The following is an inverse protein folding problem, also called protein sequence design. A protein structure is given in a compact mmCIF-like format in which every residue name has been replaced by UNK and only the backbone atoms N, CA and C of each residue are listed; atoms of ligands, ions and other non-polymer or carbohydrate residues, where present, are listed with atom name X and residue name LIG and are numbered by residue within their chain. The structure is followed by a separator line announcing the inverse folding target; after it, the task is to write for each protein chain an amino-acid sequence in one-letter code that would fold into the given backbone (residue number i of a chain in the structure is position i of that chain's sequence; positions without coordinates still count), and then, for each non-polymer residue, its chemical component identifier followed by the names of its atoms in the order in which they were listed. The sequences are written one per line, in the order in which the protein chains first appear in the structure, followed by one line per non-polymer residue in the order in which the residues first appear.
data_IF_121390928848
#
_entry.id   IF_121390928848
#
_cell.length_a   1.000
_cell.length_b   1.000
_cell.length_c   1.000
_cell.angle_alpha   90.00
_cell.angle_beta   90.00
_cell.angle_gamma   90.00
#
_symmetry.space_group_name_H-M   'P 1'
#
loop_
_entity.id
_entity.type
_entity.pdbx_description
1 polymer ?
#
# COMPACT_ATOMS: atom_id res chain seq x y z
N UNK A 1 -6.20 -8.64 -17.32
CA UNK A 1 -6.79 -7.94 -17.30
C UNK A 1 -6.77 -7.91 -15.59
N UNK A 2 -6.19 -8.86 -14.83
CA UNK A 2 -5.44 -8.97 -13.29
C UNK A 2 -4.13 -9.54 -13.02
N UNK A 3 -3.36 -8.51 -12.63
CA UNK A 3 -1.74 -9.42 -11.89
C UNK A 3 -1.88 -9.78 -10.36
N UNK A 4 -1.19 -10.74 -10.16
CA UNK A 4 -1.45 -11.55 -9.28
C UNK A 4 -0.13 -11.27 -8.09
N UNK A 5 0.06 -10.90 -7.06
CA UNK A 5 1.42 -11.28 -6.58
C UNK A 5 1.77 -12.95 -5.98
N UNK A 6 2.91 -13.32 -5.22
CA UNK A 6 3.34 -14.36 -4.47
C UNK A 6 2.42 -14.01 -3.15
N UNK A 7 2.25 -14.85 -2.57
CA UNK A 7 2.01 -15.44 -1.53
C UNK A 7 2.88 -14.62 -0.08
N UNK A 8 1.93 -13.51 0.32
CA UNK A 8 2.48 -12.52 2.12
C UNK A 8 2.64 -13.25 2.84
N UNK A 9 4.50 -13.78 2.75
CA UNK A 9 4.47 -14.61 4.12
C UNK A 9 5.01 -13.36 5.09
N UNK A 10 5.25 -13.96 6.68
CA UNK A 10 5.99 -13.11 7.90
C UNK A 10 7.07 -12.18 7.06
N UNK A 11 7.26 -11.08 7.56
CA UNK A 11 8.78 -10.25 7.03
C UNK A 11 8.43 -10.13 5.07
N UNK A 12 7.42 -10.27 4.54
CA UNK A 12 6.66 -9.71 3.68
C UNK A 12 7.29 -8.14 3.45
N UNK A 13 8.31 -7.63 2.20
CA UNK A 13 8.00 -6.40 1.70
C UNK A 13 7.47 -5.95 0.70
N UNK A 14 6.12 -5.17 0.89
CA UNK A 14 5.70 -4.39 -0.06
C UNK A 14 6.04 -3.28 -0.89
N UNK A 15 6.76 -3.26 -2.19
CA UNK A 15 7.57 -1.68 -2.50
C UNK A 15 6.34 -1.33 -3.73
N UNK A 16 5.87 -0.06 -3.68
CA UNK A 16 4.60 0.49 -4.43
C UNK A 16 5.71 1.62 -5.17
N UNK A 17 5.27 1.61 -6.71
CA UNK A 17 5.64 2.67 -7.09
C UNK A 17 4.59 3.59 -7.99
N UNK A 18 4.54 4.61 -7.59
CA UNK A 18 3.76 5.65 -8.41
C UNK A 18 3.86 6.42 -9.69
N UNK A 19 3.65 6.32 -10.64
CA UNK A 19 4.38 7.36 -12.17
C UNK A 19 2.64 7.70 -12.70
N UNK A 20 2.84 8.70 -13.32
CA UNK A 20 1.97 9.34 -13.99
C UNK A 20 2.63 10.05 -15.22
N UNK A 21 2.23 9.91 -16.55
CA UNK A 21 3.03 10.50 -17.52
C UNK A 21 1.97 11.11 -18.39
N UNK A 22 2.12 12.24 -18.16
CA UNK A 22 1.10 12.97 -19.85
C UNK A 22 2.40 13.25 -20.97
N UNK A 23 1.22 13.14 -22.08
CA UNK A 23 1.84 12.60 -23.08
C UNK A 23 0.88 13.71 -24.28
N UNK A 24 1.66 14.24 -25.47
CA UNK A 24 0.97 14.79 -26.28
C UNK A 24 1.09 14.09 -27.58
N UNK A 25 0.07 13.29 -28.62
CA UNK A 25 0.05 12.71 -29.30
C UNK A 25 -0.92 13.05 -30.78
N UNK A 26 -0.23 13.11 -31.59
CA UNK A 26 -0.72 13.49 -32.98
C UNK A 26 -0.28 11.95 -33.87
N UNK A 27 -0.32 10.91 -33.58
CA UNK A 27 -0.25 9.52 -34.35
C UNK A 27 -0.63 8.48 -33.72
N UNK A 28 -1.52 7.41 -34.51
CA UNK A 28 -1.84 5.88 -33.71
C UNK A 28 -1.37 5.42 -31.96
N UNK A 29 -2.18 5.01 -31.80
CA UNK A 29 -2.18 4.87 -30.25
C UNK A 29 -1.01 3.50 -29.99
N UNK A 30 -0.72 2.70 -31.46
CA UNK A 30 -0.09 1.55 -30.93
C UNK A 30 1.85 2.37 -31.06
N UNK A 31 1.74 3.32 -31.78
CA UNK A 31 3.46 4.14 -31.80
C UNK A 31 3.43 4.68 -30.63
N UNK A 32 2.03 4.95 -29.32
CA UNK A 32 2.73 5.72 -28.04
C UNK A 32 2.89 4.69 -27.08
N UNK A 33 2.51 3.24 -27.34
CA UNK A 33 3.01 2.21 -26.29
C UNK A 33 3.84 1.37 -26.50
N UNK A 34 4.66 1.57 -27.83
CA UNK A 34 6.05 0.86 -28.62
C UNK A 34 6.82 1.95 -28.16
N UNK A 35 6.81 3.42 -28.58
CA UNK A 35 7.92 4.27 -27.98
C UNK A 35 7.93 4.65 -26.37
N UNK A 36 6.95 4.09 -25.21
CA UNK A 36 6.92 3.67 -24.29
C UNK A 36 7.31 2.81 -23.97
N UNK A 37 7.40 1.66 -24.28
CA UNK A 37 8.17 0.84 -24.02
C UNK A 37 10.01 0.93 -24.47
N UNK A 38 9.71 1.16 -25.29
CA UNK A 38 11.53 1.89 -25.96
C UNK A 38 12.17 2.68 -24.44
N UNK A 39 11.47 3.64 -24.05
CA UNK A 39 11.81 4.41 -22.98
C UNK A 39 11.95 3.58 -21.23
N UNK A 40 11.54 2.30 -21.18
CA UNK A 40 11.14 1.78 -20.30
C UNK A 40 12.72 1.01 -20.11
N UNK A 41 13.29 0.91 -21.25
CA UNK A 41 14.34 -0.13 -21.03
C UNK A 41 15.89 0.75 -20.61
N UNK A 42 16.13 2.19 -20.63
CA UNK A 42 16.13 3.18 -19.65
C UNK A 42 15.62 4.39 -18.50
N UNK A 43 14.60 3.30 -17.87
CA UNK A 43 14.33 3.39 -16.74
C UNK A 43 14.89 3.12 -15.41
N UNK A 44 14.80 4.08 -14.22
CA UNK A 44 15.35 3.62 -13.19
C UNK A 44 14.60 3.87 -12.16
N UNK A 45 14.19 2.81 -11.10
CA UNK A 45 13.54 3.08 -10.09
C UNK A 45 13.76 3.97 -8.49
N UNK A 46 13.46 5.10 -7.92
CA UNK A 46 13.73 5.76 -6.93
C UNK A 46 12.41 4.98 -5.74
N UNK A 47 13.46 4.82 -4.71
CA UNK A 47 12.60 4.39 -3.37
C UNK A 47 13.12 5.17 -2.12
N UNK A 48 11.61 5.46 -1.55
CA UNK A 48 11.80 6.39 -0.37
C UNK A 48 11.31 5.56 0.72
N UNK A 49 12.53 5.27 1.87
CA UNK A 49 11.96 4.50 2.94
C UNK A 49 12.23 5.86 3.99
N UNK A 50 11.08 6.28 4.76
CA UNK A 50 11.30 7.49 5.74
C UNK A 50 12.62 7.62 6.47
N UNK A 51 13.49 6.46 6.11
CA UNK A 51 14.71 6.87 6.92
C UNK A 51 15.76 7.46 5.37
N UNK A 52 15.70 6.61 4.35
CA UNK A 52 16.73 6.35 3.07
C UNK A 52 15.80 6.56 2.07
N UNK A 53 16.50 7.09 1.04
CA UNK A 53 16.56 7.42 0.00
C UNK A 53 17.39 6.03 -1.09
N UNK A 54 17.17 5.32 -2.26
CA UNK A 54 17.40 4.43 -2.83
C UNK A 54 17.66 4.55 -4.38
N UNK A 55 17.99 4.41 -5.02
CA UNK A 55 17.93 4.68 -6.03
C UNK A 55 18.52 3.17 -7.43
N UNK A 56 17.49 2.20 -7.59
CA UNK A 56 17.91 0.85 -8.12
C UNK A 56 18.12 0.87 -9.77
N UNK A 57 19.42 0.69 -10.06
CA UNK A 57 19.77 0.41 -11.40
C UNK A 57 20.20 -0.64 -11.65
N UNK A 58 20.54 -0.86 -12.57
CA UNK A 58 21.55 -2.13 -13.04
C UNK A 58 23.14 -1.77 -12.95
N UNK A 59 23.38 -0.45 -12.53
CA UNK A 59 24.75 -0.20 -12.48
C UNK A 59 24.93 1.63 -11.91
N UNK A 60 25.61 1.28 -11.16
CA UNK A 60 26.01 2.51 -9.50
C UNK A 60 27.05 3.28 -10.23
N UNK A 61 27.21 4.26 -10.98
CA UNK A 61 28.57 5.21 -11.06
C UNK A 61 28.90 5.60 -9.56
N UNK A 62 29.90 5.39 -8.66
CA UNK A 62 30.40 5.93 -7.67
C UNK A 62 31.90 6.58 -7.81
N UNK A 63 32.45 7.63 -7.13
CA UNK A 63 33.46 8.04 -7.63
C UNK A 63 34.60 7.46 -7.81
N UNK A 64 34.50 6.26 -6.99
CA UNK A 64 35.51 5.33 -7.31
C UNK A 64 35.06 3.50 -8.11
N UNK A 65 34.15 3.71 -9.10
CA UNK A 65 34.21 2.72 -9.56
C UNK A 65 33.02 2.60 -10.54
N UNK A 66 32.54 1.35 -11.01
CA UNK A 66 31.35 1.01 -11.74
C UNK A 66 31.07 -0.22 -10.60
N UNK A 67 30.13 -0.17 -9.60
CA UNK A 67 29.93 -1.50 -8.58
C UNK A 67 28.25 -2.28 -9.62
N UNK A 68 28.53 -3.62 -9.42
CA UNK A 68 27.13 -3.95 -9.96
C UNK A 68 26.29 -4.91 -8.44
N UNK A 69 25.12 -4.31 -8.36
CA UNK A 69 24.55 -4.17 -7.13
C UNK A 69 23.73 -6.09 -7.49
N UNK A 70 23.99 -6.61 -8.46
CA UNK A 70 23.19 -7.84 -8.77
C UNK A 70 23.33 -8.84 -7.18
N UNK A 71 24.03 -8.82 -6.64
CA UNK A 71 24.01 -9.47 -5.58
C UNK A 71 23.59 -8.87 -4.10
N UNK A 72 23.67 -7.52 -4.54
CA UNK A 72 23.34 -6.85 -3.03
C UNK A 72 21.52 -7.44 -2.39
N UNK A 73 21.60 -7.70 -1.39
CA UNK A 73 20.08 -7.69 -0.75
C UNK A 73 19.41 -6.78 -0.34
N UNK A 74 18.36 -6.86 -0.62
CA UNK A 74 17.69 -5.66 0.62
C UNK A 74 17.67 -5.43 1.61
N UNK A 75 17.99 -6.54 2.63
CA UNK A 75 18.23 -6.25 4.15
C UNK A 75 19.50 -5.69 3.98
N UNK A 76 20.54 -5.56 3.74
CA UNK A 76 21.54 -4.93 3.66
C UNK A 76 21.59 -3.57 3.89
N UNK A 77 20.54 -3.17 2.15
CA UNK A 77 20.13 -2.04 2.14
C UNK A 77 19.78 -1.11 3.17
N UNK A 78 18.77 -2.18 3.63
CA UNK A 78 17.82 -1.44 4.84
C UNK A 78 18.16 -1.64 6.62
N UNK A 79 19.44 -2.14 6.72
CA UNK A 79 20.10 -2.32 8.14
C UNK A 79 21.07 -1.39 8.13
N UNK A 80 21.51 -0.87 6.82
CA UNK A 80 23.10 0.07 6.86
C UNK A 80 22.97 1.72 7.51
N UNK A 81 21.50 2.07 8.15
CA UNK A 81 20.79 2.68 9.04
C UNK A 81 21.20 2.39 10.52
N UNK A 82 21.40 1.14 10.98
CA UNK A 82 21.61 0.64 12.53
C UNK A 82 23.06 0.96 12.67
N UNK A 83 23.47 1.69 12.75
CA UNK A 83 24.86 1.71 13.01
C UNK A 83 24.94 2.93 14.25
N UNK A 84 24.11 3.90 14.05
CA UNK A 84 23.62 4.40 15.73
C UNK A 84 22.77 4.15 16.82
N UNK A 85 23.89 3.58 17.69
CA UNK A 85 24.40 3.06 18.88
C UNK A 85 22.71 2.75 19.93
N UNK A 86 21.82 2.81 19.34
CA UNK A 86 20.44 2.71 19.77
C UNK A 86 20.04 1.16 19.93
N UNK A 87 20.88 0.34 20.23
CA UNK A 87 20.78 -1.23 20.90
C UNK A 87 19.47 -1.45 21.43
N UNK A 88 18.81 -0.80 21.87
CA UNK A 88 17.32 -0.35 22.75
C UNK A 88 16.02 -0.01 21.78
N UNK A 89 16.21 -0.07 20.51
CA UNK A 89 15.42 0.71 19.90
C UNK A 89 15.19 -0.45 18.76
N UNK A 90 15.69 -1.32 19.08
CA UNK A 90 15.52 -2.60 17.74
C UNK A 90 14.58 -3.25 17.82
N UNK A 91 14.04 -3.48 19.25
CA UNK A 91 12.57 -4.14 19.03
C UNK A 91 11.36 -3.91 18.98
N UNK A 92 11.52 -2.06 18.58
CA UNK A 92 10.36 -1.36 18.39
C UNK A 92 9.97 -1.24 16.91
N UNK A 93 10.75 -1.86 15.62
CA UNK A 93 10.43 -1.40 14.44
C UNK A 93 9.21 -3.03 13.99
N UNK A 94 9.20 -3.82 14.57
CA UNK A 94 8.15 -4.77 14.21
C UNK A 94 7.31 -4.31 14.57
N UNK A 95 6.58 -2.84 13.29
CA UNK A 95 5.69 -2.11 12.97
C UNK A 95 4.42 -2.32 12.66
N UNK A 96 4.76 -3.37 11.75
CA UNK A 96 3.68 -4.59 10.92
C UNK A 96 3.67 -5.85 10.68
N UNK A 97 2.61 -6.59 9.96
CA UNK A 97 2.59 -7.68 9.47
C UNK A 97 3.50 -7.30 8.27
N UNK A 98 3.67 -6.24 7.34
CA UNK A 98 3.98 -6.07 6.41
C UNK A 98 4.93 -4.32 6.16
N UNK A 99 6.11 -4.83 5.76
CA UNK A 99 6.72 -3.21 5.79
C UNK A 99 6.55 -2.74 4.23
N UNK A 100 5.96 -1.29 4.05
CA UNK A 100 5.91 -0.90 2.88
C UNK A 100 6.99 0.34 2.29
N UNK A 101 7.80 0.30 1.46
CA UNK A 101 8.41 1.14 0.69
C UNK A 101 7.81 1.45 -0.25
N UNK A 102 7.42 2.98 -0.40
CA UNK A 102 7.10 3.70 -1.63
C UNK A 102 8.22 4.34 -2.43
N UNK A 103 7.60 4.78 -4.13
CA UNK A 103 8.76 5.26 -4.84
C UNK A 103 8.79 5.69 -6.22
N UNK A 104 8.91 6.24 -6.61
CA UNK A 104 8.54 6.74 -8.18
C UNK A 104 9.54 6.70 -9.19
N UNK A 105 8.59 6.07 -10.52
CA UNK A 105 9.69 5.28 -11.97
C UNK A 105 10.76 6.92 -11.99
N UNK A 106 11.88 6.60 -12.76
CA UNK A 106 12.74 8.17 -13.02
C UNK A 106 12.97 7.73 -14.45
N UNK A 107 12.85 8.79 -15.21
CA UNK A 107 13.58 8.74 -16.49
C UNK A 107 14.81 9.21 -16.57
N UNK A 108 16.28 8.81 -17.22
CA UNK A 108 17.45 9.93 -17.56
C UNK A 108 17.27 10.50 -18.66
N UNK A 109 17.77 11.35 -18.27
CA UNK A 109 17.44 12.79 -19.22
C UNK A 109 18.85 13.28 -19.83
N UNK A 110 20.15 12.25 -19.73
CA UNK A 110 21.45 11.96 -19.85
C UNK A 110 21.27 11.12 -20.56
N UNK A 111 21.43 10.91 -21.69
CA UNK A 111 22.11 9.55 -22.75
C UNK A 111 23.26 9.51 -22.71
N UNK A 112 24.59 8.77 -23.22
CA UNK A 112 25.89 9.27 -23.62
C UNK A 112 25.78 9.42 -25.04
N UNK A 113 24.07 9.55 -25.81
CA UNK A 113 24.56 10.13 -26.84
C UNK A 113 24.18 11.37 -27.22
N UNK A 114 24.80 12.35 -28.28
CA UNK A 114 25.70 13.78 -28.39
C UNK A 114 24.21 14.10 -28.55
N UNK A 115 24.34 15.14 -27.56
CA UNK A 115 23.40 16.01 -27.41
C UNK A 115 22.80 17.06 -28.99
N UNK A 116 21.93 16.56 -29.67
CA UNK A 116 21.44 17.20 -31.14
C UNK A 116 20.84 18.50 -30.16
N UNK A 117 21.48 19.26 -31.61
CA UNK A 117 20.34 20.58 -31.16
C UNK A 117 18.49 20.55 -31.67
N UNK A 118 18.15 21.00 -30.70
CA UNK A 118 16.52 20.82 -30.61
C UNK A 118 16.13 21.37 -32.21
N UNK A 119 15.22 20.40 -32.73
CA UNK A 119 14.86 20.05 -33.91
C UNK A 119 13.03 20.62 -34.36
N UNK A 120 12.75 22.12 -34.36
CA UNK A 120 11.90 22.30 -34.56
C UNK A 120 11.20 22.06 -36.04
N UNK A 121 10.65 20.57 -36.03
CA UNK A 121 9.92 20.30 -37.48
C UNK A 121 8.38 20.67 -37.48
N UNK A 122 8.00 21.70 -38.42
CA UNK A 122 6.40 21.96 -38.47
C UNK A 122 5.73 20.86 -39.20
N UNK A 123 4.93 20.39 -38.53
CA UNK A 123 4.08 19.34 -39.49
C UNK A 123 3.20 20.21 -40.26
N UNK A 124 2.93 20.14 -41.79
CA UNK A 124 1.93 20.68 -42.39
C UNK A 124 0.94 20.23 -42.62
N UNK A 125 0.67 19.37 -41.89
CA UNK A 125 -1.04 18.22 -42.10
C UNK A 125 -1.94 19.14 -40.57
N UNK A 126 -2.99 19.09 -40.84
CA UNK A 126 -3.92 19.98 -39.71
C UNK A 126 -4.28 18.84 -39.03
N UNK A 127 -3.57 18.25 -38.37
CA UNK A 127 -3.48 17.07 -37.37
C UNK A 127 -3.90 18.09 -35.54
N UNK A 128 -5.04 17.71 -35.40
CA UNK A 128 -5.15 17.69 -33.69
C UNK A 128 -4.44 17.36 -32.82
N UNK A 129 -3.79 17.27 -32.08
CA UNK A 129 -2.74 17.03 -31.09
C UNK A 129 -4.04 16.63 -30.37
N UNK A 130 -3.82 15.57 -29.51
CA UNK A 130 -4.57 14.70 -28.42
C UNK A 130 -3.86 14.80 -26.95
N UNK A 131 -4.60 15.17 -25.69
CA UNK A 131 -3.79 14.88 -24.62
C UNK A 131 -4.04 13.28 -23.82
N UNK A 132 -3.02 12.45 -23.39
CA UNK A 132 -3.51 11.23 -23.15
C UNK A 132 -2.33 11.25 -21.64
N UNK A 133 -3.05 10.59 -20.73
CA UNK A 133 -2.11 10.53 -20.03
C UNK A 133 -2.45 8.55 -19.42
N UNK A 134 -0.89 8.53 -19.13
CA UNK A 134 -0.91 6.88 -18.63
C UNK A 134 -0.87 7.10 -16.91
N UNK A 135 -1.27 6.26 -16.27
CA UNK A 135 -0.87 6.60 -14.85
C UNK A 135 -0.68 5.03 -14.84
N UNK A 136 0.23 4.58 -13.56
CA UNK A 136 0.89 3.06 -13.32
C UNK A 136 0.66 3.74 -11.99
N UNK A 137 0.49 2.10 -11.16
CA UNK A 137 0.85 1.92 -9.60
C UNK A 137 0.99 0.23 -9.34
N UNK A 138 2.51 0.52 -9.40
CA UNK A 138 3.06 -1.12 -9.22
C UNK A 138 2.77 -0.94 -7.88
N UNK A 139 2.64 -2.57 -7.63
CA UNK A 139 3.01 -2.76 -5.98
C UNK A 139 3.69 -4.05 -5.99
N UNK A 140 4.82 -4.48 -6.04
CA UNK A 140 4.77 -5.64 -6.14
C UNK A 140 5.52 -6.15 -4.63
N UNK A 141 5.37 -7.58 -3.95
CA UNK A 141 5.67 -8.32 -2.78
C UNK A 141 7.30 -9.23 -2.78
N UNK A 142 7.75 -8.52 -2.12
CA UNK A 142 9.74 -9.12 -2.03
C UNK A 142 9.83 -9.82 -0.45
N UNK A 143 11.23 -10.49 -0.55
CA UNK A 143 11.43 -10.74 0.94
C UNK A 143 12.36 -10.05 1.39
N UNK A 144 12.93 -9.87 2.25
CA UNK A 144 14.12 -8.90 2.95
C UNK A 144 15.07 -9.80 2.42
N UNK A 145 15.54 -11.21 2.01
CA UNK A 145 16.65 -11.58 1.26
C UNK A 145 16.78 -11.46 -0.50
N UNK A 146 15.91 -11.11 -0.99
CA UNK A 146 15.81 -10.61 -1.95
C UNK A 146 16.91 -9.46 -2.74
N UNK A 147 17.14 -9.72 -3.83
CA UNK A 147 18.59 -8.94 -4.23
C UNK A 147 17.82 -7.98 -5.23
N UNK A 148 18.58 -6.69 -5.20
CA UNK A 148 18.11 -5.13 -5.47
C UNK A 148 17.78 -6.01 -7.23
N UNK A 149 18.58 -6.60 -7.80
CA UNK A 149 18.62 -6.73 -9.51
C UNK A 149 17.27 -7.64 -9.42
N UNK A 150 16.33 -8.61 -8.66
CA UNK A 150 15.35 -9.10 -8.41
C UNK A 150 13.92 -8.28 -7.97
N UNK A 151 14.35 -7.38 -7.19
CA UNK A 151 13.20 -6.44 -6.92
C UNK A 151 13.35 -5.70 -8.10
N UNK A 152 14.30 -4.66 -8.99
CA UNK A 152 14.26 -4.30 -10.28
C UNK A 152 13.26 -5.10 -10.90
N UNK A 153 13.88 -6.33 -11.93
CA UNK A 153 13.00 -7.19 -12.72
C UNK A 153 11.93 -7.44 -12.25
N UNK A 154 11.52 -7.56 -10.68
CA UNK A 154 9.62 -7.50 -10.32
C UNK A 154 9.23 -6.39 -11.02
N UNK A 155 9.74 -5.20 -10.67
CA UNK A 155 9.27 -3.57 -10.82
C UNK A 155 9.13 -3.83 -12.53
N UNK A 156 10.30 -4.27 -13.29
CA UNK A 156 10.27 -4.30 -14.61
C UNK A 156 8.78 -5.01 -15.17
N UNK A 157 8.51 -6.32 -14.82
CA UNK A 157 7.33 -7.07 -15.29
C UNK A 157 6.16 -6.69 -15.32
N UNK A 158 6.07 -6.74 -13.84
CA UNK A 158 4.82 -5.84 -13.36
C UNK A 158 4.94 -4.41 -14.21
N UNK A 159 5.11 -3.48 -14.60
CA UNK A 159 5.19 -2.29 -15.52
C UNK A 159 4.75 -2.71 -16.87
N UNK A 160 5.28 -3.72 -17.29
CA UNK A 160 4.90 -4.21 -18.46
C UNK A 160 3.80 -4.95 -18.39
N UNK A 161 3.19 -5.76 -17.58
CA UNK A 161 1.71 -6.27 -17.54
C UNK A 161 0.96 -5.29 -17.33
N UNK A 162 0.66 -3.91 -16.75
CA UNK A 162 0.11 -3.21 -16.95
C UNK A 162 -0.10 -2.14 -17.83
N UNK A 163 1.39 -1.95 -18.49
CA UNK A 163 1.41 -1.35 -20.29
C UNK A 163 -0.03 -2.36 -21.15
N UNK A 164 0.21 -3.69 -20.93
CA UNK A 164 -0.54 -4.60 -21.93
C UNK A 164 -2.03 -4.33 -21.24
N UNK A 165 -2.46 -4.28 -20.07
CA UNK A 165 -3.64 -3.99 -19.47
C UNK A 165 -4.03 -3.26 -20.20
N UNK A 166 -3.33 -1.44 -20.26
CA UNK A 166 -3.52 -0.17 -20.75
C UNK A 166 -3.93 -0.25 -22.33
N UNK A 167 -3.06 -0.99 -23.01
CA UNK A 167 -3.09 -1.33 -24.61
C UNK A 167 -3.95 -1.98 -24.57
N UNK A 168 -4.42 -2.99 -24.20
CA UNK A 168 -5.64 -3.82 -24.53
C UNK A 168 -6.88 -2.95 -24.58
N UNK A 169 -6.82 -2.36 -23.44
CA UNK A 169 -7.88 -1.47 -22.38
C UNK A 169 -8.78 -0.44 -23.56
N UNK A 170 -7.50 0.45 -24.13
CA UNK A 170 -7.84 1.33 -24.62
C UNK A 170 -8.10 1.03 -26.06
N UNK A 171 -7.48 0.01 -26.72
CA UNK A 171 -8.00 -0.37 -28.10
C UNK A 171 -9.53 -1.04 -27.93
N UNK A 172 -9.66 -1.44 -26.54
CA UNK A 172 -11.06 -1.93 -26.57
C UNK A 172 -12.29 -0.86 -26.37
N UNK A 173 -11.78 0.09 -25.91
CA UNK A 173 -12.58 1.54 -25.71
C UNK A 173 -13.30 2.21 -26.37
N UNK A 174 -12.22 2.75 -26.86
CA UNK A 174 -12.45 3.49 -28.54
C UNK A 174 -12.59 5.04 -28.47
N UNK A 175 -11.77 5.09 -26.96
CA UNK A 175 -12.08 6.30 -25.95
C UNK A 175 -10.28 6.89 -25.79
N UNK A 176 -10.26 7.70 -26.22
CA UNK A 176 -9.04 9.00 -26.20
C UNK A 176 -8.84 9.91 -24.34
N UNK A 177 -9.53 9.52 -23.70
CA UNK A 177 -9.20 9.69 -22.33
C UNK A 177 -9.52 8.87 -21.28
N UNK A 178 -9.41 7.98 -20.46
CA UNK A 178 -9.85 7.41 -19.58
C UNK A 178 -8.75 7.19 -18.45
N UNK A 179 -8.90 8.40 -17.13
CA UNK A 179 -8.18 7.85 -15.99
C UNK A 179 -8.19 6.09 -15.59
N UNK A 180 -7.36 5.83 -16.07
CA UNK A 180 -7.35 4.64 -15.45
C UNK A 180 -6.29 4.55 -14.80
N UNK A 181 -6.99 4.27 -13.22
CA UNK A 181 -5.73 3.88 -12.43
C UNK A 181 -6.05 2.64 -11.83
N UNK A 182 -4.99 1.79 -11.70
CA UNK A 182 -5.06 0.34 -10.86
C UNK A 182 -5.33 0.28 -9.15
N UNK A 183 -6.07 -0.48 -8.69
CA UNK A 183 -5.99 -0.71 -7.55
C UNK A 183 -5.77 -2.14 -7.38
N UNK A 184 -4.99 -2.25 -5.87
CA UNK A 184 -4.35 -3.59 -5.43
C UNK A 184 -5.36 -3.67 -4.42
N UNK A 185 -5.40 -5.24 -4.03
CA UNK A 185 -6.81 -5.77 -3.25
C UNK A 185 -5.96 -6.65 -2.55
N UNK A 186 -5.55 -7.20 -1.34
CA UNK A 186 -5.27 -7.70 -0.40
C UNK A 186 -6.92 -9.22 -0.28
N UNK A 187 -6.65 -10.51 -0.40
CA UNK A 187 -7.41 -11.59 0.02
C UNK A 187 -6.53 -12.29 0.75
N UNK A 188 -7.49 -12.17 2.10
CA UNK A 188 -7.05 -13.24 2.72
C UNK A 188 -6.88 -14.27 2.88
N UNK A 189 -8.05 -15.37 2.31
CA UNK A 189 -8.32 -16.38 2.14
C UNK A 189 -6.98 -17.06 0.92
N UNK A 190 -6.45 -16.46 0.37
CA UNK A 190 -5.06 -17.11 -0.85
C UNK A 190 -4.01 -16.31 0.06
N UNK A 191 -4.31 -15.12 0.53
CA UNK A 191 -2.97 -14.28 0.92
C UNK A 191 -2.13 -13.52 -0.08
N UNK A 192 -2.57 -13.27 -0.94
CA UNK A 192 -2.75 -12.47 -2.35
C UNK A 192 -2.52 -11.43 -2.13
N UNK A 193 -1.56 -10.10 -3.00
CA UNK A 193 -2.05 -9.28 -3.68
C UNK A 193 -2.96 -9.40 -5.38
N UNK A 194 -3.58 -8.80 -5.53
CA UNK A 194 -4.58 -8.83 -6.49
C UNK A 194 -4.58 -7.44 -7.33
N UNK A 195 -4.13 -7.18 -8.36
CA UNK A 195 -3.88 -5.49 -9.17
C UNK A 195 -4.95 -5.68 -10.11
N UNK A 196 -5.46 -4.43 -10.24
CA UNK A 196 -6.31 -4.50 -11.73
C UNK A 196 -7.12 -3.24 -11.93
N UNK A 197 -7.53 -2.65 -13.37
CA UNK A 197 -7.97 -1.36 -13.46
C UNK A 197 -9.12 -1.32 -12.82
N UNK A 198 -9.13 0.14 -12.04
CA UNK A 198 -10.22 0.75 -11.63
C UNK A 198 -11.75 0.71 -12.61
N UNK A 199 -12.92 -0.17 -11.62
CA UNK A 199 -14.34 -0.19 -12.40
C UNK A 199 -14.08 -1.02 -12.90
N UNK A 200 -13.61 -2.31 -12.54
CA UNK A 200 -13.58 -3.66 -12.87
C UNK A 200 -14.05 -4.74 -11.58
N UNK A 201 -13.95 -3.78 -10.77
CA UNK A 201 -14.01 -4.79 -8.68
C UNK A 201 -15.03 -6.33 -9.39
N UNK A 202 -16.20 -5.96 -9.74
CA UNK A 202 -17.56 -6.77 -9.70
C UNK A 202 -16.53 -8.02 -10.95
N UNK A 203 -16.05 -7.89 -11.86
CA UNK A 203 -15.84 -9.02 -13.11
C UNK A 203 -14.04 -9.57 -12.40
N UNK A 204 -13.55 -8.88 -11.46
CA UNK A 204 -12.84 -8.84 -10.61
C UNK A 204 -13.07 -10.65 -9.77
N UNK A 205 -14.26 -9.97 -8.87
CA UNK A 205 -14.32 -11.17 -8.14
C UNK A 205 -14.67 -12.25 -8.98
N UNK A 206 -16.01 -12.29 -9.58
CA UNK A 206 -16.13 -13.51 -10.46
C UNK A 206 -15.04 -14.12 -11.09
N UNK A 207 -13.51 -13.12 -12.09
CA UNK A 207 -12.15 -13.85 -12.39
C UNK A 207 -11.96 -14.43 -11.06
N UNK A 208 -12.11 -14.18 -9.65
CA UNK A 208 -11.46 -14.83 -8.38
C UNK A 208 -12.17 -15.84 -8.18
N UNK A 209 -13.19 -15.94 -8.24
CA UNK A 209 -13.87 -17.39 -8.04
C UNK A 209 -13.82 -18.16 -8.73
N UNK A 210 -13.70 -18.09 -10.44
CA UNK A 210 -13.69 -18.86 -11.17
C UNK A 210 -12.01 -19.65 -10.72
N UNK A 211 -10.86 -18.70 -10.62
CA UNK A 211 -10.06 -19.16 -10.24
C UNK A 211 -9.43 -20.16 -8.77
N UNK A 212 -10.26 -19.67 -8.03
CA UNK A 212 -10.15 -19.88 -6.47
C UNK A 212 -12.07 -20.29 -5.31
N UNK A 213 -12.36 -21.55 -6.42
CA UNK A 213 -13.67 -21.32 -5.97
C UNK A 213 -14.23 -21.72 -4.54
N UNK A 214 -12.91 -21.79 -3.43
CA UNK A 214 -13.22 -22.14 -2.39
C UNK A 214 -12.71 -20.84 -1.82
N UNK A 215 -12.76 -19.42 -2.12
CA UNK A 215 -12.67 -17.97 -1.60
C UNK A 215 -14.31 -18.06 -0.99
N UNK A 216 -14.37 -17.34 0.05
CA UNK A 216 -15.16 -16.97 1.17
C UNK A 216 -16.56 -16.22 0.71
N UNK A 217 -17.68 -16.21 0.00
CA UNK A 217 -18.50 -14.51 -0.42
C UNK A 217 -18.33 -13.83 0.31
N UNK A 218 -18.83 -14.05 1.67
CA UNK A 218 -19.02 -13.15 2.43
C UNK A 218 -17.68 -12.59 3.44
N UNK A 219 -16.90 -12.66 2.89
CA UNK A 219 -15.37 -11.47 3.16
C UNK A 219 -15.27 -10.69 2.34
N UNK A 220 -14.95 -9.51 2.68
CA UNK A 220 -14.34 -8.60 2.06
C UNK A 220 -13.08 -8.31 1.50
N UNK A 221 -12.65 -7.97 0.30
CA UNK A 221 -11.47 -7.41 -0.12
C UNK A 221 -10.80 -6.32 0.62
N UNK A 222 -9.55 -6.00 1.34
CA UNK A 222 -9.06 -5.25 1.56
C UNK A 222 -8.37 -4.24 0.45
N UNK A 223 -8.61 -3.06 0.50
CA UNK A 223 -8.35 -2.21 -0.79
C UNK A 223 -6.74 -1.89 -0.07
N UNK A 224 -5.83 -2.10 -0.67
CA UNK A 224 -4.45 -1.53 -0.16
C UNK A 224 -4.13 -0.59 -1.29
N UNK A 225 -5.01 1.21 -0.72
CA UNK A 225 -4.52 2.14 -1.60
C UNK A 225 -4.11 2.95 -0.62
N UNK A 226 -2.82 3.33 -1.03
CA UNK A 226 -1.79 4.32 0.23
C UNK A 226 -2.30 5.61 -0.20
N UNK A 227 -3.25 6.13 -1.56
CA UNK A 227 -2.93 7.57 -1.62
C UNK A 227 -3.93 8.28 -0.98
N UNK A 228 -5.33 7.89 0.02
CA UNK A 228 -6.12 8.72 0.80
C UNK A 228 -6.59 7.68 1.65
N UNK A 229 -6.06 6.85 2.47
CA UNK A 229 -6.50 5.39 3.00
C UNK A 229 -6.42 5.57 4.81
N UNK A 230 -7.57 5.16 5.31
CA UNK A 230 -7.05 5.04 6.82
C UNK A 230 -6.12 4.02 7.17
N UNK A 231 -6.85 2.60 6.09
CA UNK A 231 -5.46 1.81 6.28
C UNK A 231 -4.08 2.48 6.15
N UNK A 232 -3.39 3.44 5.06
CA UNK A 232 -2.04 4.05 5.02
C UNK A 232 -2.02 5.02 6.73
N UNK A 233 -2.58 5.61 7.31
CA UNK A 233 -2.81 5.91 8.04
C UNK A 233 -2.73 5.49 9.35
N UNK A 234 -3.25 4.30 9.68
CA UNK A 234 -3.03 3.62 10.83
C UNK A 234 -1.76 2.44 10.45
N UNK A 235 -1.45 2.14 9.28
CA UNK A 235 -0.19 1.57 9.32
C UNK A 235 1.04 2.68 9.49
N UNK A 236 0.95 3.87 9.04
CA UNK A 236 2.15 4.43 9.31
C UNK A 236 2.44 5.06 10.85
N UNK A 237 1.45 4.89 11.16
CA UNK A 237 0.85 5.16 12.19
C UNK A 237 2.16 5.43 13.83
N UNK A 238 3.01 4.44 13.63
CA UNK A 238 3.98 3.85 14.52
C UNK A 238 3.69 2.84 15.82
N UNK A 239 1.92 2.61 15.56
CA UNK A 239 1.79 1.86 16.83
C UNK A 239 1.66 -0.02 16.56
N UNK A 240 1.99 -0.41 17.76
CA UNK A 240 2.45 -2.04 17.47
C UNK A 240 0.75 -2.84 16.85
N UNK A 241 1.41 -3.38 16.10
CA UNK A 241 0.07 -4.68 15.56
C UNK A 241 -0.07 -5.67 16.50
N UNK A 242 -0.43 -7.16 15.98
CA UNK A 242 -0.43 -8.39 16.77
C UNK A 242 0.41 -9.09 17.65
N UNK A 243 0.40 -7.58 18.74
CA UNK A 243 1.11 -7.77 19.98
C UNK A 243 1.10 -9.35 20.55
N UNK A 244 0.14 -10.00 20.48
CA UNK A 244 0.14 -11.65 20.77
C UNK A 244 0.76 -12.29 20.19
N UNK A 245 1.17 -12.31 18.78
CA UNK A 245 1.75 -13.27 18.04
C UNK A 245 3.07 -13.90 18.33
N UNK A 246 4.18 -12.69 19.11
CA UNK A 246 5.62 -12.92 19.47
C UNK A 246 5.34 -13.44 21.39
N UNK A 247 4.36 -14.14 21.79
CA UNK A 247 4.38 -14.15 23.15
C UNK A 247 4.22 -15.77 23.38
N UNK A 248 5.00 -16.67 23.99
CA UNK A 248 4.51 -18.39 24.48
C UNK A 248 3.75 -18.46 25.07
N UNK A 249 3.28 -19.44 24.23
CA UNK A 249 1.84 -20.41 25.20
C UNK A 249 2.29 -20.38 26.47
N UNK A 250 1.50 -20.57 27.08
CA UNK A 250 1.05 -20.54 28.81
C UNK A 250 0.95 -21.59 29.11
N UNK A 251 0.32 -22.60 28.24
CA UNK A 251 -0.79 -23.78 29.36
C UNK A 251 0.20 -25.01 28.15
N UNK A 252 1.08 -26.23 28.91
CA UNK A 252 1.15 -27.05 28.25
C UNK A 252 -0.06 -28.22 27.94
N UNK A 253 -0.11 -28.32 27.07
CA UNK A 253 -1.00 -29.69 25.85
C UNK A 253 -2.63 -29.33 26.10
N UNK A 254 -2.81 -27.46 26.54
CA UNK A 254 -3.99 -26.89 26.31
C UNK A 254 -4.32 -26.74 24.43
N UNK A 255 -5.36 -26.54 24.03
CA UNK A 255 -6.12 -25.75 22.91
C UNK A 255 -5.85 -24.30 23.27
N UNK A 256 -4.94 -23.64 21.92
CA UNK A 256 -5.10 -22.52 22.15
C UNK A 256 -6.17 -21.82 20.75
N UNK A 257 -7.12 -20.74 20.97
CA UNK A 257 -7.89 -20.18 20.09
C UNK A 257 -7.57 -18.65 20.41
N UNK A 258 -7.14 -18.10 18.74
CA UNK A 258 -6.75 -16.80 19.14
C UNK A 258 -7.42 -16.19 17.66
N UNK A 259 -7.52 -14.61 18.02
CA UNK A 259 -7.78 -13.83 17.01
C UNK A 259 -7.42 -14.10 15.73
N UNK A 260 -8.18 -14.49 14.47
CA UNK A 260 -8.33 -14.51 13.08
C UNK A 260 -7.86 -12.91 12.48
N UNK A 261 -6.93 -12.60 11.88
CA UNK A 261 -6.79 -10.84 11.39
C UNK A 261 -5.79 -10.25 11.87
N UNK A 262 -5.56 -8.98 11.81
CA UNK A 262 -4.62 -8.03 12.17
C UNK A 262 -5.37 -6.75 13.00
N UNK A 263 -5.16 -6.52 13.94
CA UNK A 263 -5.25 -5.55 15.08
C UNK A 263 -4.21 -4.67 15.35
N UNK A 264 -4.18 -3.41 15.49
CA UNK A 264 -3.13 -2.30 16.07
C UNK A 264 -3.86 -2.09 17.79
N UNK A 265 -2.68 -2.21 18.42
CA UNK A 265 -2.52 -2.07 19.89
C UNK A 265 -2.73 -0.59 20.18
N UNK A 266 -4.07 0.11 20.55
CA UNK A 266 -4.49 1.04 21.48
C UNK A 266 -4.31 0.82 22.51
N UNK A 267 -3.50 2.20 23.27
CA UNK A 267 -3.54 1.72 24.64
C UNK A 267 -3.28 3.46 25.30
N UNK A 268 -2.89 3.92 26.59
CA UNK A 268 -3.13 5.25 27.27
C UNK A 268 -1.92 5.78 26.73
N UNK A 269 -1.86 7.38 27.10
CA UNK A 269 -1.57 8.04 26.15
C UNK A 269 -0.91 8.20 24.63
N UNK A 270 -1.35 7.70 24.21
CA UNK A 270 -1.51 7.73 22.59
C UNK A 270 -2.52 8.85 22.13
N UNK A 271 -2.06 9.62 20.78
CA UNK A 271 -3.21 10.78 20.30
C UNK A 271 -2.53 11.49 21.10
N UNK A 272 -1.79 11.92 21.88
CA UNK A 272 -1.17 13.59 22.54
C UNK A 272 -2.52 13.43 23.40
N UNK A 273 -3.20 12.44 24.05
CA UNK A 273 -4.70 12.67 24.89
C UNK A 273 -3.84 11.84 26.33
N UNK A 274 -4.22 12.75 27.28
CA UNK A 274 -4.19 11.93 28.86
C UNK A 274 -5.54 11.18 29.14
N UNK A 275 -5.18 10.08 29.27
CA UNK A 275 -6.46 9.26 29.33
C UNK A 275 -6.56 7.93 30.72
N UNK A 276 -5.57 8.41 31.70
CA UNK A 276 -5.10 7.42 32.41
C UNK A 276 -6.02 7.39 32.88
N UNK A 277 -6.27 6.00 33.84
CA UNK A 277 -7.05 5.93 34.48
C UNK A 277 -8.58 5.88 34.16
N UNK A 278 -8.77 5.86 32.75
CA UNK A 278 -10.65 6.58 32.61
C UNK A 278 -10.73 5.79 31.12
N UNK A 279 -9.63 5.85 30.61
CA UNK A 279 -9.55 5.55 28.82
C UNK A 279 -10.13 3.95 28.42
N UNK A 280 -9.58 3.20 29.51
CA UNK A 280 -9.74 1.85 29.24
C UNK A 280 -10.27 0.87 28.24
N UNK A 281 -11.52 1.24 28.40
CA UNK A 281 -12.57 0.81 27.39
C UNK A 281 -12.69 1.73 25.88
N UNK A 282 -12.45 2.87 26.14
CA UNK A 282 -12.39 3.45 24.58
C UNK A 282 -10.82 3.35 23.97
N UNK A 283 -9.67 2.81 24.23
CA UNK A 283 -8.64 2.37 23.80
C UNK A 283 -8.96 0.76 23.09
N UNK A 284 -9.89 0.29 24.42
CA UNK A 284 -10.09 -1.19 23.95
C UNK A 284 -10.97 -1.26 22.74
N UNK A 285 -11.86 -0.06 22.87
CA UNK A 285 -12.83 -0.16 21.22
C UNK A 285 -12.29 0.36 20.02
N UNK A 286 -11.03 1.30 20.34
CA UNK A 286 -10.24 1.84 18.79
C UNK A 286 -9.36 0.50 18.52
N UNK A 287 -8.64 -0.47 19.34
CA UNK A 287 -8.02 -1.81 18.71
C UNK A 287 -9.22 -2.84 18.16
N UNK A 288 -10.27 -2.40 18.65
CA UNK A 288 -11.55 -3.35 17.81
C UNK A 288 -11.89 -2.57 16.67
N UNK A 289 -11.78 -1.22 16.37
CA UNK A 289 -12.41 -0.52 15.34
C UNK A 289 -11.26 -0.95 14.52
N UNK A 290 -9.76 -0.88 14.62
CA UNK A 290 -8.75 -1.22 13.94
C UNK A 290 -8.46 -2.50 12.95
N UNK A 291 -9.23 -3.62 14.11
CA UNK A 291 -9.23 -4.86 13.19
C UNK A 291 -10.33 -4.73 12.43
N UNK A 292 -11.99 -4.16 12.33
CA UNK A 292 -12.51 -3.76 11.53
C UNK A 292 -11.83 -2.96 9.76
N UNK A 293 -10.85 -2.08 10.48
CA UNK A 293 -10.27 -1.44 9.34
C UNK A 293 -9.33 -2.68 8.57
N UNK A 294 -8.42 -3.21 9.01
CA UNK A 294 -7.29 -4.21 8.45
C UNK A 294 -8.20 -5.21 8.17
N UNK A 295 -9.35 -5.52 8.21
CA UNK A 295 -10.05 -6.74 7.67
C UNK A 295 -10.96 -6.26 6.67
N UNK A 296 -10.85 -5.32 6.47
CA UNK A 296 -11.70 -4.20 5.53
C UNK A 296 -13.03 -4.51 5.28
N UNK A 297 -13.61 -4.50 6.52
CA UNK A 297 -15.06 -4.22 7.01
C UNK A 297 -15.70 -2.91 6.87
N UNK A 298 -14.59 -2.23 7.20
CA UNK A 298 -14.53 -0.03 7.19
C UNK A 298 -13.51 0.24 6.68
N UNK A 299 -13.55 1.72 6.02
CA UNK A 299 -12.74 2.68 5.72
C UNK A 299 -12.87 3.90 6.71
N UNK A 300 -14.09 3.64 7.45
CA UNK A 300 -14.25 4.95 8.86
C UNK A 300 -12.64 4.74 9.32
N UNK A 301 -12.67 6.13 10.17
CA UNK A 301 -11.40 6.40 10.95
C UNK A 301 -11.67 5.65 12.11
N UNK A 302 -10.37 5.45 13.17
CA UNK A 302 -10.44 5.13 14.20
C UNK A 302 -10.97 6.35 15.50
N UNK A 303 -12.05 6.16 15.89
CA UNK A 303 -13.12 7.49 16.50
C UNK A 303 -12.07 7.36 17.96
N UNK A 304 -12.00 8.99 18.21
CA UNK A 304 -11.51 9.71 19.42
C UNK A 304 -12.45 9.77 20.61
N UNK A 305 -11.87 9.81 21.70
CA UNK A 305 -12.29 9.87 23.05
C UNK A 305 -14.02 10.71 22.80
N UNK A 306 -13.52 11.94 22.20
CA UNK A 306 -15.10 12.46 22.12
C UNK A 306 -16.33 12.50 21.24
N UNK A 307 -15.60 11.98 19.98
CA UNK A 307 -15.98 11.13 18.80
C UNK A 307 -17.46 9.99 19.47
N UNK A 308 -16.59 9.32 20.34
CA UNK A 308 -17.11 8.04 21.15
C UNK A 308 -18.25 8.64 22.34
N UNK A 309 -17.77 9.68 22.97
CA UNK A 309 -18.77 10.61 23.84
C UNK A 309 -19.72 10.86 23.20
N UNK A 310 -19.44 11.77 21.73
CA UNK A 310 -20.89 12.21 21.26
C UNK A 310 -22.05 11.01 20.73
N UNK A 311 -21.28 10.27 20.38
CA UNK A 311 -21.82 9.20 19.73
C UNK A 311 -23.45 8.40 20.91
N UNK A 312 -22.21 8.02 21.92
CA UNK A 312 -23.39 8.02 23.72
C UNK A 312 -24.74 9.04 23.44
N UNK A 313 -24.18 10.24 23.68
CA UNK A 313 -25.02 11.32 23.11
C UNK A 313 -26.21 11.50 22.12
N UNK A 314 -25.61 11.26 20.73
CA UNK A 314 -26.52 11.32 20.12
C UNK A 314 -27.90 9.84 20.45
N UNK A 315 -27.65 8.90 20.70
CA UNK A 315 -27.82 7.47 20.81
C UNK A 315 -28.97 8.02 22.20
N UNK A 316 -28.92 8.75 23.06
CA UNK A 316 -29.60 9.07 24.22
C UNK A 316 -29.02 8.25 25.38
N UNK A 317 -27.82 7.41 24.69
CA UNK A 317 -27.58 6.82 26.43
C UNK A 317 -26.86 7.82 27.35
N UNK A 318 -26.68 8.83 26.97
CA UNK A 318 -25.51 9.63 27.98
C UNK A 318 -26.11 11.18 27.63
N UNK A 319 -26.07 11.65 28.63
CA UNK A 319 -26.43 13.17 29.05
C UNK A 319 -25.31 14.50 28.18
N UNK A 320 -25.84 15.29 27.96
CA UNK A 320 -24.51 16.38 26.88
C UNK A 320 -23.71 16.75 27.71
N UNK A 321 -23.09 16.71 28.83
CA UNK A 321 -22.18 17.17 29.60
C UNK A 321 -21.33 15.46 29.85
N UNK A 322 -21.41 14.45 28.84
CA UNK A 322 -20.59 13.56 29.02
C UNK A 322 -19.70 13.90 27.80
N UNK A 323 -19.85 14.89 27.23
CA UNK A 323 -19.09 15.24 26.00
C UNK A 323 -17.83 15.81 26.85
N UNK A 324 -16.45 15.86 26.45
CA UNK A 324 -15.08 15.49 26.50
C UNK A 324 -14.79 15.62 28.45
N UNK A 325 -15.83 14.79 29.01
CA UNK A 325 -15.93 13.85 30.19
C UNK A 325 -14.50 13.58 30.19
N UNK A 326 -14.39 12.86 31.26
CA UNK A 326 -13.10 11.95 31.99
C UNK A 326 -14.06 10.49 32.45
N UNK A 327 -15.00 10.40 32.11
CA UNK A 327 -16.25 9.26 31.98
C UNK A 327 -15.42 8.32 31.78
N UNK A 328 -15.54 6.83 32.35
CA UNK A 328 -15.13 5.71 31.56
C UNK A 328 -16.53 5.19 31.35
N UNK A 329 -16.47 4.23 30.46
CA UNK A 329 -17.46 3.53 29.91
C UNK A 329 -17.37 1.93 29.73
N UNK A 330 -18.48 1.33 29.83
CA UNK A 330 -18.41 -0.24 30.23
C UNK A 330 -18.71 -1.04 28.58
N UNK A 331 -18.45 -2.34 28.61
CA UNK A 331 -18.68 -3.34 27.36
C UNK A 331 -20.01 -2.89 26.87
N UNK A 332 -21.38 -2.41 27.97
CA UNK A 332 -22.33 -2.03 26.91
C UNK A 332 -22.15 -0.82 25.68
N UNK A 333 -21.83 0.50 26.50
CA UNK A 333 -21.59 1.49 25.49
C UNK A 333 -20.44 1.33 24.65
N UNK A 334 -19.15 0.38 24.70
CA UNK A 334 -18.50 0.43 23.73
C UNK A 334 -19.38 -0.53 22.35
N UNK A 335 -20.45 -2.18 22.85
CA UNK A 335 -21.35 -2.05 22.12
C UNK A 335 -22.05 -1.22 21.22
N UNK A 336 -22.51 -0.21 21.72
CA UNK A 336 -23.36 0.45 21.17
C UNK A 336 -22.72 1.44 20.19
N UNK A 337 -21.78 1.37 20.28
CA UNK A 337 -20.92 2.72 19.32
C UNK A 337 -20.25 1.91 18.47
N UNK A 338 -19.77 0.50 18.44
CA UNK A 338 -20.02 -0.64 17.65
C UNK A 338 -20.71 -0.34 16.55
N UNK A 339 -21.98 -0.60 17.16
CA UNK A 339 -22.96 -0.61 16.12
C UNK A 339 -23.53 0.80 15.29
N UNK A 340 -23.37 1.49 16.05
CA UNK A 340 -23.99 3.28 15.73
C UNK A 340 -22.13 3.82 14.22
N UNK A 341 -21.44 3.15 15.07
CA UNK A 341 -20.32 3.97 14.62
C UNK A 341 -20.29 3.05 13.17
N UNK A 342 -19.91 1.95 12.91
CA UNK A 342 -19.78 0.85 12.03
C UNK A 342 -20.87 0.26 10.91
N UNK A 343 -22.06 0.58 11.36
CA UNK A 343 -23.56 0.40 10.37
C UNK A 343 -23.11 1.83 9.31
#
# INVERSE_FOLDING_TARGET
MVILSPALEDESILIRINCRTNLFYNEDIDEIYSGFRALLIDSGYYLNDPLNVYVVRDTIYANDGKYSLEDVKLDDLLETSENDNNQRNNAYRRIHPWKIITGRLLRYTTGNESCYTPVLEKCNTNKQGKDFSLEFDLLIVVQRSTTIADVRRQLDNQLTQQLDILENSTKNKNQNTINQTFRHYYIKPINQIVTFLDGEKDTVRSALQVKYPQLPMNQPFISIDFGDGQLTSLMTSGRLFDVHKNLPPKVNGGQQTLVDGHYAYYHYMQDNFDDNMWGCAYRSLQTLCSWFILQGYTTKPIPKHSEIQQILIDIKDKPKNFLNSRQWIGSMEVSFVLQNYLD
#
